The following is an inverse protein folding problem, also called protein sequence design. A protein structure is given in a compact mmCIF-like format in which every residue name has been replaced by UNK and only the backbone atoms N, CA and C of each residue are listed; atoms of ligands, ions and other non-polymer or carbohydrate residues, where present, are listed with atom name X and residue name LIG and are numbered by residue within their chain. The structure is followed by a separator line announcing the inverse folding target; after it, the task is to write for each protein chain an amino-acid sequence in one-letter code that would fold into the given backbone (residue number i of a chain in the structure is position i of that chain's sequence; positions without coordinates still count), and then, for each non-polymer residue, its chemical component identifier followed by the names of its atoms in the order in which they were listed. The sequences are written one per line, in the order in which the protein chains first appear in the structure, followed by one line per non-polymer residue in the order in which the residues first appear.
data_IF_538087264581
#
_entry.id   IF_538087264581
#
_cell.length_a   1.000
_cell.length_b   1.000
_cell.length_c   1.000
_cell.angle_alpha   90.00
_cell.angle_beta   90.00
_cell.angle_gamma   90.00
#
_symmetry.space_group_name_H-M   'P 1'
#
loop_
_entity.id
_entity.type
_entity.pdbx_description
1 polymer ?
#
# COMPACT_ATOMS: atom_id res chain seq x y z
N UNK A 1 -50.48 -12.33 -63.70
CA UNK A 1 -48.71 -12.58 -63.75
C UNK A 1 -47.96 -11.84 -62.92
N UNK A 2 -47.25 -13.00 -62.66
CA UNK A 2 -45.70 -12.74 -61.70
C UNK A 2 -44.50 -12.99 -62.22
N UNK A 3 -43.71 -11.54 -62.34
CA UNK A 3 -42.78 -11.72 -63.18
C UNK A 3 -42.07 -12.13 -61.49
N UNK A 4 -40.77 -13.22 -61.72
CA UNK A 4 -39.75 -13.41 -60.94
C UNK A 4 -38.99 -12.91 -61.24
N UNK A 5 -37.93 -12.55 -60.22
CA UNK A 5 -36.85 -12.90 -60.06
C UNK A 5 -35.65 -11.63 -60.27
N UNK A 6 -34.73 -11.00 -59.13
CA UNK A 6 -33.70 -9.86 -59.35
C UNK A 6 -33.12 -9.62 -58.37
N UNK A 7 -32.77 -10.60 -57.18
CA UNK A 7 -32.02 -10.35 -56.20
C UNK A 7 -30.60 -11.06 -56.29
N UNK A 8 -29.96 -10.04 -56.88
CA UNK A 8 -28.24 -10.47 -57.06
C UNK A 8 -27.60 -9.37 -56.86
N UNK A 9 -27.65 -8.36 -55.52
CA UNK A 9 -26.76 -7.05 -55.34
C UNK A 9 -25.91 -7.59 -54.16
N UNK A 10 -25.78 -8.68 -53.23
CA UNK A 10 -24.97 -8.68 -52.63
C UNK A 10 -23.50 -8.94 -52.52
N UNK A 11 -23.33 -10.15 -53.76
CA UNK A 11 -21.47 -10.13 -54.30
C UNK A 11 -20.55 -9.33 -54.35
N UNK A 12 -21.51 -8.04 -55.52
CA UNK A 12 -20.40 -7.07 -55.55
C UNK A 12 -20.28 -6.22 -54.94
N UNK A 13 -20.97 -5.80 -53.63
CA UNK A 13 -20.90 -5.07 -52.41
C UNK A 13 -19.86 -5.75 -51.12
N UNK A 14 -20.14 -7.34 -51.28
CA UNK A 14 -19.57 -7.88 -51.08
C UNK A 14 -17.66 -8.02 -51.30
N UNK A 15 -17.46 -8.37 -51.89
CA UNK A 15 -15.95 -7.70 -52.75
C UNK A 15 -15.61 -6.58 -52.78
N UNK A 16 -16.08 -5.55 -52.38
CA UNK A 16 -15.82 -4.26 -52.76
C UNK A 16 -15.55 -4.11 -51.12
N UNK A 17 -16.28 -4.62 -50.30
CA UNK A 17 -16.34 -4.48 -49.10
C UNK A 17 -14.59 -4.82 -48.39
N UNK A 18 -14.54 -6.32 -49.19
CA UNK A 18 -12.95 -6.97 -49.47
C UNK A 18 -11.96 -6.42 -49.57
N UNK A 19 -11.93 -5.60 -50.55
CA UNK A 19 -10.84 -4.91 -51.31
C UNK A 19 -10.48 -3.63 -50.77
N UNK A 20 -12.06 -2.92 -49.76
CA UNK A 20 -11.04 -1.66 -48.75
C UNK A 20 -11.16 -2.06 -47.68
N UNK A 21 -11.08 -3.52 -47.38
CA UNK A 21 -10.94 -3.85 -45.82
C UNK A 21 -9.26 -4.07 -46.29
N UNK A 22 -9.18 -4.80 -47.05
CA UNK A 22 -7.71 -5.37 -47.00
C UNK A 22 -6.62 -3.80 -47.26
N UNK A 23 -7.17 -3.30 -48.00
CA UNK A 23 -6.84 -1.61 -48.51
C UNK A 23 -6.86 -1.14 -46.73
N UNK A 24 -7.25 -0.73 -45.86
CA UNK A 24 -7.34 -0.80 -44.92
C UNK A 24 -6.18 -1.17 -43.70
N UNK A 25 -6.42 -2.52 -44.15
CA UNK A 25 -5.46 -3.35 -42.99
C UNK A 25 -3.51 -3.27 -43.64
N UNK A 26 -3.41 -3.17 -44.94
CA UNK A 26 -1.94 -2.57 -45.76
C UNK A 26 -1.90 -1.17 -44.72
N UNK A 27 -3.00 0.02 -45.01
CA UNK A 27 -2.36 1.36 -44.71
C UNK A 27 -2.41 1.62 -43.26
N UNK A 28 -3.01 0.49 -42.27
CA UNK A 28 -3.05 0.60 -40.91
C UNK A 28 -2.30 -0.62 -40.15
N UNK A 29 -1.36 -1.55 -40.45
CA UNK A 29 -0.79 -2.13 -40.49
C UNK A 29 -0.02 -1.79 -38.78
N UNK A 30 1.00 -0.87 -39.13
CA UNK A 30 1.53 0.27 -38.22
C UNK A 30 0.78 0.54 -37.09
N UNK A 31 -0.65 1.09 -37.33
CA UNK A 31 -1.39 1.60 -35.88
C UNK A 31 -2.10 0.12 -35.50
N UNK A 32 -2.23 -1.22 -36.25
CA UNK A 32 -2.68 -2.34 -35.93
C UNK A 32 -1.60 -2.93 -34.35
N UNK A 33 -0.09 -2.87 -35.24
CA UNK A 33 1.04 -3.37 -34.28
C UNK A 33 1.00 -2.45 -33.24
N UNK A 34 0.91 -0.90 -33.48
CA UNK A 34 1.12 -0.41 -32.26
C UNK A 34 -0.03 -0.34 -31.16
N UNK A 35 -1.28 -0.55 -31.34
CA UNK A 35 -2.34 -1.56 -30.66
C UNK A 35 -1.80 -2.47 -29.97
N UNK A 36 -1.39 -2.94 -30.52
CA UNK A 36 -1.25 -4.40 -29.88
C UNK A 36 -0.09 -4.44 -29.24
N UNK A 37 1.04 -3.66 -29.07
CA UNK A 37 2.22 -3.06 -28.63
C UNK A 37 1.60 -2.49 -26.91
N UNK A 38 0.88 -1.77 -27.47
CA UNK A 38 0.09 -0.61 -25.92
C UNK A 38 -0.26 -1.62 -25.19
N UNK A 39 -1.34 -2.35 -25.64
CA UNK A 39 -2.01 -3.67 -24.51
C UNK A 39 -0.69 -4.37 -24.16
N UNK A 40 0.32 -4.74 -24.83
CA UNK A 40 1.33 -5.52 -24.07
C UNK A 40 2.02 -4.72 -23.12
N UNK A 41 2.35 -3.42 -23.46
CA UNK A 41 3.33 -2.97 -22.50
C UNK A 41 2.00 -2.61 -21.12
N UNK A 42 0.92 -2.01 -21.46
CA UNK A 42 -0.26 -2.09 -20.44
C UNK A 42 0.08 -3.51 -19.39
N UNK A 43 -0.05 -4.33 -20.02
CA UNK A 43 -0.38 -5.37 -19.86
C UNK A 43 0.77 -6.17 -18.89
N UNK A 44 1.78 -5.71 -19.41
CA UNK A 44 2.96 -6.33 -18.40
C UNK A 44 3.41 -5.06 -17.58
N UNK A 45 3.15 -3.73 -17.55
CA UNK A 45 2.97 -2.99 -16.42
C UNK A 45 1.81 -3.21 -15.47
N UNK A 46 0.68 -4.10 -15.52
CA UNK A 46 0.25 -4.49 -14.64
C UNK A 46 0.33 -5.79 -13.68
N UNK A 47 1.00 -6.57 -14.55
CA UNK A 47 1.40 -7.60 -13.98
C UNK A 47 2.77 -7.27 -12.97
N UNK A 48 4.07 -6.39 -13.34
CA UNK A 48 4.56 -5.96 -12.55
C UNK A 48 4.71 -4.99 -11.59
N UNK A 49 3.94 -4.51 -11.64
CA UNK A 49 3.10 -3.53 -10.43
C UNK A 49 2.25 -4.20 -9.18
N UNK A 50 1.60 -5.35 -9.57
CA UNK A 50 1.19 -5.66 -8.79
C UNK A 50 1.99 -6.97 -8.09
N UNK A 51 3.46 -7.66 -8.42
CA UNK A 51 4.61 -8.31 -8.56
C UNK A 51 5.27 -7.29 -6.98
N UNK A 52 5.24 -6.07 -7.34
CA UNK A 52 5.95 -5.10 -6.80
C UNK A 52 5.09 -4.60 -5.79
N UNK A 53 4.13 -4.59 -5.88
CA UNK A 53 2.91 -4.34 -4.57
C UNK A 53 2.84 -5.23 -3.52
N UNK A 54 2.79 -6.56 -3.89
CA UNK A 54 3.14 -7.87 -3.31
C UNK A 54 3.83 -7.74 -1.82
N UNK A 55 5.28 -7.30 -3.44
CA UNK A 55 6.75 -7.24 -2.12
C UNK A 55 6.78 -6.23 -0.61
N UNK A 56 6.23 -5.14 -1.57
CA UNK A 56 6.16 -4.11 -0.45
C UNK A 56 5.16 -4.22 0.79
N UNK A 57 3.33 -5.03 0.58
CA UNK A 57 2.82 -5.52 1.60
C UNK A 57 3.57 -6.46 2.56
N UNK A 58 4.88 -7.12 1.54
CA UNK A 58 5.13 -7.95 2.55
C UNK A 58 5.83 -7.16 3.81
N UNK A 59 6.54 -6.27 3.41
CA UNK A 59 7.26 -5.73 4.19
C UNK A 59 6.41 -4.43 4.93
N UNK A 60 5.27 -4.24 4.39
CA UNK A 60 4.91 -3.32 5.34
C UNK A 60 4.06 -4.16 6.84
N UNK A 61 3.56 -5.31 6.24
CA UNK A 61 3.29 -6.18 7.25
C UNK A 61 4.14 -6.35 8.58
N UNK A 62 5.39 -6.78 7.83
CA UNK A 62 6.29 -6.64 9.21
C UNK A 62 6.30 -5.32 10.12
N UNK A 63 6.36 -4.01 9.37
CA UNK A 63 6.65 -2.91 9.70
C UNK A 63 5.22 -2.77 11.23
N UNK A 64 4.11 -3.29 10.79
CA UNK A 64 2.86 -2.78 11.32
C UNK A 64 2.94 -4.00 12.62
N UNK A 65 3.49 -4.84 12.32
CA UNK A 65 3.47 -5.92 14.09
C UNK A 65 4.54 -5.33 14.52
N UNK A 66 5.91 -4.45 14.28
CA UNK A 66 6.17 -3.66 15.75
C UNK A 66 5.30 -2.55 15.95
N UNK A 67 4.89 -1.84 15.22
CA UNK A 67 4.41 -0.46 15.26
C UNK A 67 2.63 -1.09 16.38
N UNK A 68 2.20 -1.73 16.50
CA UNK A 68 1.09 -2.29 17.13
C UNK A 68 1.35 -2.92 18.32
N UNK A 69 3.05 -2.87 18.83
CA UNK A 69 4.05 -3.12 20.19
C UNK A 69 3.83 -2.01 20.51
N UNK A 70 4.25 -0.84 20.01
CA UNK A 70 4.77 0.87 20.15
C UNK A 70 3.53 1.40 20.34
N UNK A 71 2.35 0.92 19.72
CA UNK A 71 0.70 1.46 19.51
C UNK A 71 0.31 1.39 21.09
N UNK A 72 0.40 -0.33 21.50
CA UNK A 72 -0.09 -0.38 23.04
C UNK A 72 0.49 -0.40 23.84
N UNK A 73 1.74 0.24 24.19
CA UNK A 73 2.66 0.50 25.37
C UNK A 73 2.20 2.11 25.11
N UNK A 74 2.01 3.11 23.96
CA UNK A 74 1.06 4.10 23.98
C UNK A 74 -0.22 5.17 24.76
N UNK A 75 -0.22 3.41 24.33
CA UNK A 75 -2.14 3.10 25.03
C UNK A 75 -2.01 3.47 26.33
N UNK A 76 -0.77 2.28 27.05
CA UNK A 76 -1.13 2.33 28.16
C UNK A 76 -0.52 3.20 29.00
N UNK A 77 0.56 3.96 28.38
CA UNK A 77 0.91 5.35 28.75
C UNK A 77 -0.08 6.84 28.98
N UNK A 78 -0.82 6.25 27.85
CA UNK A 78 -1.91 7.53 28.10
C UNK A 78 -3.05 7.33 28.65
N UNK A 79 -3.43 6.06 29.34
CA UNK A 79 -4.39 5.81 30.43
C UNK A 79 -3.63 6.29 31.36
N UNK A 80 -2.39 5.88 31.90
CA UNK A 80 -1.47 6.27 33.14
C UNK A 80 -1.57 7.82 33.50
N UNK A 81 -1.93 8.65 32.03
CA UNK A 81 -2.52 9.77 32.27
C UNK A 81 -3.64 10.15 32.66
N UNK A 82 -4.39 9.77 31.59
CA UNK A 82 -6.06 9.75 32.23
C UNK A 82 -6.46 9.78 33.44
N UNK A 83 -5.83 8.30 34.40
CA UNK A 83 -6.12 7.98 35.63
C UNK A 83 -5.28 8.63 36.67
N UNK A 84 -4.70 10.33 36.25
CA UNK A 84 -3.87 10.82 37.22
C UNK A 84 -2.82 9.91 37.81
N UNK A 85 -2.62 8.37 37.16
CA UNK A 85 -1.13 8.40 38.04
C UNK A 85 -0.18 8.68 37.45
N UNK A 86 0.74 9.07 38.42
CA UNK A 86 1.95 9.66 38.54
C UNK A 86 3.00 9.23 37.35
N UNK A 87 2.56 7.92 36.50
CA UNK A 87 3.28 7.30 35.68
C UNK A 87 3.04 7.89 34.49
N UNK A 88 1.74 8.31 34.15
CA UNK A 88 1.48 9.06 33.00
C UNK A 88 2.40 10.37 32.71
N UNK A 89 2.53 10.95 33.91
CA UNK A 89 3.16 12.29 33.60
C UNK A 89 4.67 12.31 33.93
N UNK A 90 5.29 11.50 34.74
CA UNK A 90 6.64 11.01 34.43
C UNK A 90 7.09 10.01 33.88
N UNK A 91 6.31 8.89 33.73
CA UNK A 91 6.46 7.96 33.23
C UNK A 91 7.46 7.21 33.97
N UNK A 92 7.41 5.25 34.27
CA UNK A 92 7.52 4.85 35.04
C UNK A 92 8.39 4.58 36.07
N UNK A 93 9.76 5.16 35.66
CA UNK A 93 11.06 5.58 36.12
C UNK A 93 11.04 7.19 36.23
N UNK A 94 10.17 8.18 36.57
CA UNK A 94 10.21 9.10 36.84
C UNK A 94 8.86 8.99 38.26
N UNK A 95 8.28 8.71 38.07
CA UNK A 95 6.97 8.35 39.17
C UNK A 95 7.63 7.42 40.22
N UNK A 96 8.25 6.30 40.15
CA UNK A 96 9.29 5.78 41.05
C UNK A 96 10.14 6.90 41.80
N UNK A 97 10.90 8.14 41.13
CA UNK A 97 11.47 8.50 42.16
C UNK A 97 10.73 9.99 42.71
N UNK A 98 9.55 10.25 42.13
CA UNK A 98 8.65 11.11 42.51
C UNK A 98 7.95 10.31 43.84
N UNK A 99 7.74 9.21 44.03
CA UNK A 99 7.49 8.42 45.05
C UNK A 99 8.56 7.83 46.49
N UNK A 100 10.04 8.09 45.47
CA UNK A 100 10.74 8.00 46.64
C UNK A 100 11.04 9.66 47.60
N UNK A 101 10.81 11.12 46.52
CA UNK A 101 10.91 12.13 47.34
C UNK A 101 9.96 12.28 48.25
N UNK A 102 8.57 11.67 47.76
CA UNK A 102 7.56 12.04 48.64
C UNK A 102 7.50 11.34 49.97
N UNK A 103 8.05 10.09 50.00
CA UNK A 103 8.49 9.45 51.00
C UNK A 103 9.24 9.64 52.31
N UNK A 104 10.17 11.04 51.58
CA UNK A 104 11.05 12.06 52.84
C UNK A 104 12.47 11.36 52.76
N UNK A 105 12.73 10.29 51.83
CA UNK A 105 13.77 9.82 51.75
C UNK A 105 15.27 10.19 50.43
N UNK A 106 15.65 11.32 51.11
CA UNK A 106 16.75 12.49 49.81
C UNK A 106 18.03 11.18 49.91
N UNK A 107 18.27 10.52 50.73
CA UNK A 107 19.92 10.31 50.59
C UNK A 107 19.74 9.08 49.90
N UNK A 108 18.26 7.89 49.65
CA UNK A 108 18.51 7.13 48.73
C UNK A 108 18.45 8.14 47.04
N UNK A 109 17.54 8.93 47.09
CA UNK A 109 17.44 9.32 45.71
C UNK A 109 18.98 9.63 45.00
N UNK A 110 20.22 10.17 45.79
CA UNK A 110 20.90 11.03 45.27
C UNK A 110 22.26 9.76 44.71
N UNK A 111 21.79 8.49 45.71
CA UNK A 111 23.04 7.17 45.00
C UNK A 111 22.13 6.46 43.79
N UNK A 112 21.08 6.69 43.69
CA UNK A 112 20.09 6.27 42.31
C UNK A 112 20.80 6.88 41.11
N UNK A 113 20.92 8.34 41.13
CA UNK A 113 21.33 9.16 40.38
C UNK A 113 23.11 8.88 39.72
N UNK A 114 23.61 8.66 40.93
CA UNK A 114 25.27 8.54 40.89
C UNK A 114 25.60 7.28 39.86
N UNK A 115 24.83 6.18 40.15
CA UNK A 115 25.14 5.15 39.53
C UNK A 115 25.16 5.34 37.93
N UNK A 116 26.04 5.03 37.17
CA UNK A 116 26.37 5.00 35.47
C UNK A 116 25.65 3.47 34.98
N UNK A 117 24.70 3.54 34.39
CA UNK A 117 23.94 2.97 33.67
C UNK A 117 24.86 1.61 33.10
N UNK A 118 24.70 0.45 34.21
CA UNK A 118 25.59 -0.71 33.53
C UNK A 118 24.52 -1.28 32.62
N UNK A 119 25.28 -1.22 31.59
CA UNK A 119 24.48 -1.70 30.54
C UNK A 119 24.66 -3.06 30.44
N UNK A 120 23.60 -3.81 30.60
CA UNK A 120 23.42 -5.19 30.14
C UNK A 120 21.51 -5.09 29.73
#
# INVERSE_FOLDING_TARGET
MSVPGGQSGGGALGVIGVVVFIGVIIKYFWWILAGLAMVLVVFLAVVIGKALIQQLEAAEAERKRQNRRLSAQADRQHRWVLDGDPRGVYGAKGAEYMRYVERNNWDGLLRSIQRPPVDL
#
